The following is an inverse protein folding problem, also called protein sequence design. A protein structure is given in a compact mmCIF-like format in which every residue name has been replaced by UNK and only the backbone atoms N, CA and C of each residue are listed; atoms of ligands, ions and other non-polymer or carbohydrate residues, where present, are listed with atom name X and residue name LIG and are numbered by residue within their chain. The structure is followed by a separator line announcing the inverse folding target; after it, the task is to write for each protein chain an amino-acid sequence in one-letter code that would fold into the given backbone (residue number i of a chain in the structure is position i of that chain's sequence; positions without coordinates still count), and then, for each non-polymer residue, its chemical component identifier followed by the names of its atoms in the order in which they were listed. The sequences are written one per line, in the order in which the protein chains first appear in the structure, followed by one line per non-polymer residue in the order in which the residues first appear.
data_IF_306023815990
#
_entry.id   IF_306023815990
#
_cell.length_a   1.000
_cell.length_b   1.000
_cell.length_c   1.000
_cell.angle_alpha   90.00
_cell.angle_beta   90.00
_cell.angle_gamma   90.00
#
_symmetry.space_group_name_H-M   'P 1'
#
loop_
_entity.id
_entity.type
_entity.pdbx_description
1 polymer ?
#
# COMPACT_ATOMS: atom_id res chain seq x y z
N UNK A 1 -7.19 -5.29 -9.58
CA UNK A 1 -7.63 -4.70 -7.84
C UNK A 1 -7.31 -6.55 -7.39
N UNK A 2 -6.58 -6.60 -6.50
CA UNK A 2 -6.23 -7.61 -5.99
C UNK A 2 -7.37 -8.50 -4.90
N UNK A 3 -7.69 -7.80 -4.01
CA UNK A 3 -9.17 -8.63 -3.43
C UNK A 3 -10.06 -9.30 -3.98
N UNK A 4 -10.60 -8.79 -4.30
CA UNK A 4 -11.54 -10.03 -5.15
C UNK A 4 -10.94 -11.14 -5.66
N UNK A 5 -9.56 -11.19 -6.20
CA UNK A 5 -8.83 -12.47 -6.95
C UNK A 5 -8.85 -13.62 -5.39
N UNK A 6 -8.86 -13.02 -4.41
CA UNK A 6 -8.35 -13.99 -3.14
C UNK A 6 -7.20 -14.50 -3.07
N UNK A 7 -6.07 -13.74 -3.72
CA UNK A 7 -5.15 -14.43 -4.17
C UNK A 7 -3.80 -15.38 -3.01
N UNK A 8 -4.56 -14.75 -2.08
CA UNK A 8 -4.04 -15.77 -0.42
C UNK A 8 -5.13 -16.45 -0.41
N UNK A 9 -5.67 -16.61 -1.07
CA UNK A 9 -7.20 -17.95 -0.74
C UNK A 9 -8.40 -17.33 -0.13
N UNK A 10 -8.15 -16.39 0.04
CA UNK A 10 -9.24 -15.67 1.02
C UNK A 10 -10.83 -15.86 0.08
N UNK A 11 -11.93 -16.51 1.06
CA UNK A 11 -13.06 -16.37 0.65
C UNK A 11 -13.12 -18.13 -0.38
N UNK A 12 -11.75 -18.98 -0.68
CA UNK A 12 -12.13 -20.08 -0.85
C UNK A 12 -12.37 -21.40 -0.37
N UNK A 13 -12.75 -22.54 -0.78
CA UNK A 13 -13.31 -23.78 0.13
C UNK A 13 -12.01 -24.52 0.77
N UNK A 14 -10.81 -24.20 0.03
CA UNK A 14 -9.07 -24.43 0.85
C UNK A 14 -8.90 -23.94 1.48
N UNK A 15 -9.12 -22.91 2.00
CA UNK A 15 -8.68 -21.80 3.29
C UNK A 15 -9.90 -21.34 3.65
N UNK A 16 -11.02 -22.19 4.66
CA UNK A 16 -12.24 -21.45 4.92
C UNK A 16 -12.32 -20.07 6.12
N UNK A 17 -10.43 -20.75 6.60
CA UNK A 17 -10.45 -19.59 7.73
C UNK A 17 -10.07 -18.24 7.13
N UNK A 18 -9.27 -18.28 5.81
CA UNK A 18 -8.72 -16.81 5.19
C UNK A 18 -10.20 -16.46 4.89
N UNK A 19 -10.43 -15.91 5.43
CA UNK A 19 -11.61 -14.03 4.87
C UNK A 19 -11.28 -13.24 4.07
N UNK A 20 -12.05 -12.42 3.54
CA UNK A 20 -11.41 -10.97 2.82
C UNK A 20 -10.93 -10.22 3.76
N UNK A 21 -10.39 -9.32 3.53
CA UNK A 21 -9.64 -8.47 4.56
C UNK A 21 -10.68 -7.23 4.69
N UNK A 22 -10.78 -6.35 5.10
CA UNK A 22 -11.50 -4.81 4.91
C UNK A 22 -11.08 -4.03 3.75
N UNK A 23 -12.00 -3.34 3.01
CA UNK A 23 -11.68 -2.28 2.17
C UNK A 23 -11.05 -1.03 2.94
N UNK A 24 -11.87 -1.02 4.24
CA UNK A 24 -11.58 0.10 5.08
C UNK A 24 -10.79 -0.06 6.25
N UNK A 25 -9.40 0.97 5.99
CA UNK A 25 -7.96 1.11 6.77
C UNK A 25 -8.18 2.40 7.52
N UNK A 26 -7.89 2.40 9.09
CA UNK A 26 -7.14 3.44 9.22
C UNK A 26 -5.91 3.76 9.52
N UNK A 27 -5.42 4.89 9.30
CA UNK A 27 -4.18 5.12 9.16
C UNK A 27 -3.72 6.58 10.31
N UNK A 28 -2.61 6.27 11.38
CA UNK A 28 -2.07 7.28 12.08
C UNK A 28 -0.91 7.70 11.60
N UNK A 29 -0.99 8.92 11.19
CA UNK A 29 0.18 9.91 10.79
C UNK A 29 1.24 10.43 11.55
N UNK A 30 2.25 10.20 11.56
CA UNK A 30 3.49 10.86 12.56
C UNK A 30 4.72 11.47 11.37
N UNK A 31 4.47 12.59 11.53
CA UNK A 31 5.82 13.22 10.31
C UNK A 31 6.21 14.38 11.10
N UNK A 32 7.40 15.00 10.39
CA UNK A 32 7.55 16.36 11.03
C UNK A 32 7.77 16.88 9.34
N UNK A 33 7.71 18.55 8.85
CA UNK A 33 7.98 19.28 8.25
C UNK A 33 8.77 20.66 8.37
N UNK A 34 9.12 21.01 7.28
CA UNK A 34 9.99 22.51 7.49
C UNK A 34 9.22 23.69 6.91
N UNK A 35 9.01 24.44 6.86
CA UNK A 35 8.79 25.42 5.72
C UNK A 35 9.37 27.06 6.12
N UNK A 36 9.63 27.36 4.77
CA UNK A 36 11.06 28.46 4.72
C UNK A 36 10.34 29.58 3.90
N UNK A 37 10.50 30.67 4.61
CA UNK A 37 9.84 31.81 3.58
C UNK A 37 10.90 32.45 2.84
N UNK A 38 10.52 32.11 1.62
CA UNK A 38 12.34 32.66 0.32
C UNK A 38 11.83 34.28 0.42
N UNK A 39 10.76 34.91 0.29
CA UNK A 39 10.31 36.23 0.31
C UNK A 39 8.99 36.31 0.90
N UNK A 40 8.01 37.70 0.70
CA UNK A 40 6.81 37.80 1.48
C UNK A 40 6.36 37.50 0.54
N UNK A 41 6.45 37.18 -0.74
CA UNK A 41 5.14 35.84 -1.47
C UNK A 41 5.60 35.05 -1.64
N UNK A 42 6.54 34.33 -1.31
CA UNK A 42 6.69 32.96 -1.58
C UNK A 42 7.43 31.91 -1.12
N UNK A 43 6.45 30.81 -0.31
CA UNK A 43 7.37 29.52 0.49
C UNK A 43 7.79 28.54 0.13
N UNK A 44 8.31 27.59 0.46
CA UNK A 44 8.97 26.70 -0.05
C UNK A 44 8.58 25.53 1.70
N UNK A 45 8.36 24.32 1.38
CA UNK A 45 8.08 23.80 2.48
C UNK A 45 8.47 22.37 2.26
N UNK A 46 9.04 21.11 3.08
CA UNK A 46 9.41 19.65 2.98
C UNK A 46 8.86 19.15 4.53
N UNK A 47 7.89 18.19 3.68
CA UNK A 47 7.55 17.13 5.06
C UNK A 47 7.57 15.82 4.36
N UNK A 48 7.63 15.20 5.40
CA UNK A 48 7.74 13.51 5.82
C UNK A 48 7.24 12.84 6.54
N UNK A 49 6.25 12.14 6.29
CA UNK A 49 5.28 11.39 7.25
C UNK A 49 5.54 10.39 6.90
N UNK A 50 5.04 9.39 8.13
CA UNK A 50 5.63 7.94 8.72
C UNK A 50 3.88 7.61 8.86
N UNK A 51 3.10 6.57 7.77
CA UNK A 51 1.54 6.21 8.14
C UNK A 51 1.63 4.78 9.04
N UNK A 52 1.16 5.01 10.19
CA UNK A 52 0.96 3.48 10.41
C UNK A 52 -0.23 3.02 9.87
N UNK A 53 -0.56 1.94 9.60
CA UNK A 53 -1.56 1.89 9.50
C UNK A 53 -2.40 0.64 10.31
N UNK A 54 -3.80 0.33 10.29
CA UNK A 54 -4.54 -0.49 11.02
C UNK A 54 -4.62 -2.29 9.93
N UNK A 55 -4.09 -2.24 8.94
CA UNK A 55 -4.45 -3.23 7.91
C UNK A 55 -2.94 -3.83 7.79
N UNK A 56 -3.04 -5.21 6.92
CA UNK A 56 -1.69 -5.94 7.21
C UNK A 56 -1.36 -6.34 5.43
N UNK A 57 -2.12 -5.70 4.65
CA UNK A 57 -3.15 -6.29 3.25
C UNK A 57 -2.93 -4.84 2.55
N UNK A 58 -2.11 -4.03 2.54
CA UNK A 58 -2.08 -3.16 1.45
C UNK A 58 -1.51 -3.46 0.51
N UNK A 59 -0.52 -4.51 -0.04
CA UNK A 59 0.06 -4.83 -0.94
C UNK A 59 -1.17 -6.46 -1.21
N UNK A 60 -1.93 -7.17 -0.52
CA UNK A 60 -2.50 -7.79 -0.62
C UNK A 60 -1.81 -9.33 -0.15
N UNK A 61 -0.49 -9.17 0.71
CA UNK A 61 0.27 -10.15 1.18
C UNK A 61 0.38 -10.02 3.22
N UNK A 62 -0.02 -11.17 3.58
CA UNK A 62 0.00 -11.02 4.42
C UNK A 62 0.24 -12.38 5.42
N UNK A 63 0.18 -13.73 4.39
CA UNK A 63 0.12 -15.33 5.33
C UNK A 63 1.38 -16.01 4.72
N UNK A 64 0.47 -16.86 3.56
CA UNK A 64 1.40 -17.89 3.40
C UNK A 64 0.76 -18.16 2.09
N UNK A 65 1.74 -18.69 0.98
CA UNK A 65 1.65 -19.24 -0.27
C UNK A 65 0.18 -20.31 -0.20
N UNK A 66 -0.45 -20.29 -0.88
CA UNK A 66 -1.92 -21.15 -1.21
C UNK A 66 -1.48 -22.63 -2.19
N UNK A 67 -0.64 -22.41 -2.89
CA UNK A 67 -0.49 -23.25 -3.81
C UNK A 67 -1.14 -23.40 -4.97
N UNK A 68 0.03 -23.43 -6.04
CA UNK A 68 -1.16 -22.86 -7.55
C UNK A 68 -2.47 -23.52 -7.85
N UNK A 69 -2.55 -25.20 -7.26
CA UNK A 69 -3.31 -26.04 -7.36
C UNK A 69 -4.92 -25.81 -6.86
N UNK A 70 -4.67 -24.92 -6.04
CA UNK A 70 -5.74 -24.03 -5.35
C UNK A 70 -7.07 -22.95 -6.43
N UNK A 71 -6.07 -22.33 -7.52
CA UNK A 71 -6.74 -21.78 -8.04
C UNK A 71 -6.98 -22.23 -9.52
N UNK A 72 -8.63 -22.17 -9.91
CA UNK A 72 -9.12 -22.39 -10.88
C UNK A 72 -8.41 -22.34 -12.09
N UNK A 73 -8.07 -22.81 -13.13
CA UNK A 73 -7.56 -22.53 -14.61
C UNK A 73 -8.77 -21.74 -15.56
N UNK A 74 -8.39 -20.88 -16.21
CA UNK A 74 -9.18 -20.23 -17.26
C UNK A 74 -9.97 -21.89 -18.11
N UNK A 75 -10.95 -20.99 -18.81
CA UNK A 75 -11.98 -22.23 -19.55
C UNK A 75 -10.73 -22.87 -20.72
N UNK A 76 -9.75 -21.70 -21.68
CA UNK A 76 -8.77 -22.60 -21.94
C UNK A 76 -7.91 -23.15 -21.79
N UNK A 77 -7.66 -23.69 -20.11
CA UNK A 77 -6.89 -24.43 -19.29
C UNK A 77 -5.56 -23.36 -19.06
N UNK A 78 -5.51 -22.33 -19.38
CA UNK A 78 -4.40 -21.60 -18.92
C UNK A 78 -4.36 -20.97 -17.42
N UNK A 79 -3.77 -20.53 -16.65
CA UNK A 79 -3.53 -20.18 -15.16
C UNK A 79 -3.92 -18.91 -15.16
N UNK A 80 -4.86 -18.90 -14.28
CA UNK A 80 -5.89 -17.48 -13.95
C UNK A 80 -4.60 -16.38 -13.44
N UNK A 81 -5.41 -15.40 -13.41
CA UNK A 81 -4.76 -14.24 -13.17
C UNK A 81 -4.69 -14.28 -11.43
N UNK A 82 -5.69 -14.91 -10.77
CA UNK A 82 -5.51 -14.83 -9.11
C UNK A 82 -4.19 -15.94 -9.06
N UNK A 83 -4.32 -16.67 -9.79
CA UNK A 83 -2.84 -18.19 -9.75
C UNK A 83 -1.05 -17.55 -9.97
N UNK A 84 -1.57 -16.52 -11.17
CA UNK A 84 -0.28 -16.33 -11.61
C UNK A 84 0.09 -14.16 -10.39
N UNK A 85 -1.09 -14.04 -9.85
CA UNK A 85 -0.78 -12.93 -8.34
C UNK A 85 -0.65 -13.67 -7.45
N UNK A 86 -0.76 -14.62 -7.69
CA UNK A 86 -0.08 -15.37 -5.81
C UNK A 86 1.41 -15.61 -5.93
N UNK A 87 1.62 -15.51 -6.83
CA UNK A 87 3.15 -15.73 -7.01
C UNK A 87 3.95 -15.36 -8.20
N UNK A 88 4.53 -13.82 -7.97
CA UNK A 88 5.28 -13.74 -9.52
C UNK A 88 6.86 -13.78 -9.70
N UNK A 89 6.90 -14.75 -8.50
CA UNK A 89 8.97 -15.00 -9.41
C UNK A 89 8.85 -15.81 -10.46
N UNK A 90 8.24 -16.55 -11.34
CA UNK A 90 8.03 -17.02 -12.57
C UNK A 90 8.70 -15.80 -13.70
N UNK A 91 8.03 -14.36 -13.27
CA UNK A 91 8.39 -13.49 -13.93
C UNK A 91 10.70 -13.10 -14.28
N UNK A 92 11.05 -13.64 -12.68
CA UNK A 92 12.34 -13.34 -12.59
C UNK A 92 13.23 -14.79 -12.38
N UNK A 93 12.80 -15.57 -12.57
CA UNK A 93 13.32 -17.53 -12.58
C UNK A 93 12.77 -18.50 -12.12
N UNK A 94 13.34 -19.29 -10.91
CA UNK A 94 12.72 -20.24 -10.54
C UNK A 94 11.44 -19.60 -9.87
N UNK A 95 10.18 -20.79 -10.12
CA UNK A 95 9.27 -20.38 -8.83
C UNK A 95 9.65 -21.09 -7.10
N UNK A 96 9.66 -19.64 -6.59
CA UNK A 96 9.50 -20.12 -5.25
C UNK A 96 8.43 -20.30 -4.34
N UNK A 97 7.50 -19.96 -4.57
CA UNK A 97 6.29 -20.36 -4.03
C UNK A 97 5.83 -21.53 -3.80
N UNK A 98 6.07 -21.95 -2.42
CA UNK A 98 6.03 -23.24 -1.73
C UNK A 98 4.46 -23.22 -1.22
N UNK A 99 3.75 -23.73 -1.25
CA UNK A 99 2.51 -24.04 -0.42
C UNK A 99 2.61 -24.00 0.85
N UNK A 100 2.19 -23.05 1.85
CA UNK A 100 2.21 -22.80 3.03
C UNK A 100 3.60 -22.36 3.80
N UNK A 101 4.18 -22.10 2.73
CA UNK A 101 5.74 -21.06 3.08
C UNK A 101 5.44 -20.00 3.27
N UNK A 102 5.86 -19.19 4.57
CA UNK A 102 5.57 -17.92 4.65
C UNK A 102 5.77 -17.03 3.49
N UNK A 103 4.78 -15.70 3.62
CA UNK A 103 5.19 -14.87 2.10
C UNK A 103 4.90 -13.38 3.01
N UNK A 104 3.95 -12.96 3.81
CA UNK A 104 3.97 -12.04 4.46
C UNK A 104 4.16 -12.35 6.10
N UNK A 105 4.10 -11.31 6.82
CA UNK A 105 4.06 -11.12 8.14
C UNK A 105 2.62 -10.43 9.10
N UNK A 106 2.05 -11.60 9.25
CA UNK A 106 0.86 -11.44 9.92
C UNK A 106 0.35 -10.64 11.29
N UNK A 107 1.57 -11.04 12.10
CA UNK A 107 1.74 -10.40 13.61
C UNK A 107 2.38 -8.87 13.27
N UNK A 108 2.51 -7.97 12.02
CA UNK A 108 3.25 -6.78 11.79
C UNK A 108 1.97 -5.91 11.01
N UNK A 109 1.76 -5.05 11.31
CA UNK A 109 0.88 -4.07 10.19
C UNK A 109 1.45 -3.44 9.08
N UNK A 110 0.97 -3.16 8.43
CA UNK A 110 1.90 -2.49 6.71
C UNK A 110 2.21 -0.85 7.36
N UNK A 111 2.81 -0.25 7.06
CA UNK A 111 2.98 0.92 6.86
C UNK A 111 4.10 1.42 6.02
N UNK A 112 3.99 3.06 5.71
CA UNK A 112 4.37 3.82 4.30
C UNK A 112 4.67 5.32 4.60
N UNK A 113 5.77 5.69 4.11
CA UNK A 113 6.09 7.20 3.94
C UNK A 113 6.00 7.79 3.56
N UNK A 114 5.28 8.61 3.40
CA UNK A 114 4.97 9.72 2.08
C UNK A 114 6.29 11.09 2.54
N UNK A 115 6.76 11.36 1.74
CA UNK A 115 7.57 12.76 1.63
C UNK A 115 6.89 13.71 0.12
N UNK A 116 6.66 15.40 1.01
CA UNK A 116 6.24 16.29 0.18
C UNK A 116 6.89 17.47 0.08
N UNK A 117 6.92 18.06 -1.33
CA UNK A 117 7.38 19.27 -1.27
C UNK A 117 6.23 20.25 -1.60
N UNK A 118 6.59 21.53 -1.12
CA UNK A 118 5.17 22.23 -0.99
C UNK A 118 5.83 23.55 -1.59
N UNK A 119 5.16 24.20 -2.23
CA UNK A 119 5.58 25.53 -2.40
C UNK A 119 4.18 26.37 -2.44
N UNK A 120 4.30 27.66 -2.12
CA UNK A 120 3.28 28.28 -1.56
C UNK A 120 3.21 29.99 -2.40
N UNK A 121 2.25 30.75 -2.95
CA UNK A 121 2.11 31.64 -3.64
C UNK A 121 1.40 32.47 -2.67
N UNK A 122 1.56 33.85 -2.01
CA UNK A 122 0.85 34.93 -1.70
C UNK A 122 0.31 36.17 -2.85
N UNK A 123 -0.84 35.69 -2.88
CA UNK A 123 -1.33 36.65 -4.35
C UNK A 123 -1.63 38.15 -3.84
N UNK A 124 -1.70 38.87 -2.53
CA UNK A 124 -2.06 39.62 -2.27
C UNK A 124 -0.88 40.59 -1.07
N UNK A 125 -0.57 41.67 -1.34
CA UNK A 125 0.49 42.67 -0.97
C UNK A 125 -0.34 43.50 0.31
N UNK A 126 -0.34 43.24 1.90
CA UNK A 126 -0.54 43.74 3.11
C UNK A 126 0.32 44.92 2.78
N UNK A 127 -0.01 46.35 2.07
CA UNK A 127 1.01 47.46 2.94
C UNK A 127 0.20 47.74 4.08
N UNK A 128 1.05 47.80 4.95
CA UNK A 128 1.18 48.58 6.33
C UNK A 128 1.08 50.06 5.96
N UNK A 129 -0.49 51.23 6.82
CA UNK A 129 -0.21 51.87 6.76
C UNK A 129 1.23 52.76 7.13
N UNK A 130 2.04 53.56 6.92
CA UNK A 130 3.13 54.32 7.82
C UNK A 130 2.39 54.96 8.84
N UNK A 131 3.27 55.05 9.98
CA UNK A 131 2.50 55.80 11.44
C UNK A 131 2.86 57.09 10.92
N UNK A 132 1.80 58.11 10.75
CA UNK A 132 2.52 59.58 10.81
C UNK A 132 2.75 60.13 11.69
#
# INVERSE_FOLDING_TARGET
YLRPLGTEGQGTAAYPDRKPYSTIAICVPFGMGVKYAINPRMNIGAEIVHRFTTTDYLDDVSKTYVGSDKFPNNTDGTPSIAQRLQDRSYETGEIIGIEGRQRGLPKQKDQYIMAELTFSFNLTSYRCPTAN
#
